data_IF_036387500235
#
_entry.id   IF_036387500235
#
_cell.length_a   1.000
_cell.length_b   1.000
_cell.length_c   1.000
_cell.angle_alpha   90.00
_cell.angle_beta   90.00
_cell.angle_gamma   90.00
#
_symmetry.space_group_name_H-M   'P 1'
#
loop_
_entity.id
_entity.type
_entity.pdbx_description
1 polymer ?
#
# COMPACT_ATOMS: atom_id res chain seq x y z
N UNK A 1 0.83 -10.44 3.17
CA UNK A 1 2.02 -10.60 2.73
C UNK A 1 2.99 -10.94 4.12
N UNK A 2 3.65 -11.46 3.99
CA UNK A 2 4.23 -12.38 5.83
C UNK A 2 5.55 -11.97 5.27
N UNK A 3 5.82 -10.89 6.10
CA UNK A 3 7.89 -11.33 6.25
C UNK A 3 8.00 -11.68 7.48
N UNK A 4 8.97 -12.64 7.45
CA UNK A 4 9.59 -12.94 8.50
C UNK A 4 11.37 -12.34 8.94
N UNK A 5 11.42 -11.54 9.89
CA UNK A 5 12.95 -11.08 10.48
C UNK A 5 13.12 -11.44 11.81
N UNK A 6 14.25 -11.49 11.67
CA UNK A 6 14.83 -11.74 13.55
C UNK A 6 13.53 -12.40 14.67
N UNK A 7 12.92 -13.38 13.74
CA UNK A 7 11.78 -14.75 14.68
C UNK A 7 10.64 -13.86 15.02
N UNK A 8 10.27 -12.86 14.83
CA UNK A 8 9.41 -11.88 14.54
C UNK A 8 8.77 -12.17 13.08
N UNK A 9 7.31 -12.37 12.68
CA UNK A 9 5.79 -12.64 11.78
C UNK A 9 5.26 -11.20 11.87
N UNK A 10 5.19 -10.28 10.55
CA UNK A 10 4.48 -9.37 10.41
C UNK A 10 2.79 -9.57 9.33
N UNK A 11 2.47 -9.72 9.84
CA UNK A 11 0.98 -9.35 8.34
C UNK A 11 0.75 -8.08 7.89
N UNK A 12 0.97 -7.93 7.27
CA UNK A 12 0.30 -6.76 6.19
C UNK A 12 -0.20 -6.34 5.36
N UNK A 13 -2.03 -6.40 5.92
CA UNK A 13 -3.38 -6.06 5.02
C UNK A 13 -3.28 -5.01 4.40
N UNK A 14 -3.24 -5.04 2.80
CA UNK A 14 -4.22 -4.02 2.57
C UNK A 14 -6.02 -4.03 2.91
N UNK A 15 -6.35 -2.84 1.82
CA UNK A 15 -7.42 -2.47 1.67
C UNK A 15 -8.32 -3.53 1.14
N UNK A 16 -9.26 -4.03 0.79
CA UNK A 16 -10.27 -3.57 2.37
C UNK A 16 -9.98 -3.50 3.99
N UNK A 17 -9.97 -3.25 5.00
CA UNK A 17 -9.92 -2.63 6.09
C UNK A 17 -10.20 -4.12 7.06
N UNK A 18 -9.21 -4.78 7.31
CA UNK A 18 -9.91 -6.21 8.01
C UNK A 18 -9.86 -6.21 9.02
N UNK A 19 -10.93 -5.44 9.60
CA UNK A 19 -11.37 -5.93 10.73
C UNK A 19 -11.07 -6.58 11.83
N UNK A 20 -11.35 -7.96 11.17
CA UNK A 20 -11.26 -9.42 11.96
C UNK A 20 -9.80 -10.23 12.11
N UNK A 21 -8.73 -9.21 11.60
CA UNK A 21 -7.20 -9.47 11.53
C UNK A 21 -6.76 -9.80 12.88
N UNK A 22 -6.76 -9.51 13.79
CA UNK A 22 -6.48 -9.86 15.34
C UNK A 22 -6.74 -11.26 15.17
N UNK A 23 -7.83 -11.51 14.96
CA UNK A 23 -8.77 -13.07 15.66
C UNK A 23 -7.82 -14.00 14.70
N UNK A 24 -7.25 -14.13 13.51
CA UNK A 24 -6.78 -14.23 12.57
C UNK A 24 -5.10 -15.05 13.84
N UNK A 25 -4.66 -13.90 14.10
CA UNK A 25 -3.20 -14.23 15.02
C UNK A 25 -3.35 -14.55 16.24
N UNK A 26 -4.47 -14.33 16.62
CA UNK A 26 -4.81 -14.97 18.08
C UNK A 26 -3.84 -16.14 18.29
N UNK A 27 -3.46 -15.88 19.92
CA UNK A 27 -2.73 -16.97 20.24
C UNK A 27 -0.81 -17.31 19.27
N UNK A 28 -0.98 -16.90 18.60
CA UNK A 28 0.65 -16.37 18.02
C UNK A 28 1.56 -15.56 18.29
N UNK A 29 2.25 -15.17 17.76
CA UNK A 29 3.87 -14.25 17.91
C UNK A 29 4.22 -13.42 16.89
N UNK A 30 2.86 -13.55 15.74
CA UNK A 30 2.42 -12.84 14.95
C UNK A 30 1.95 -11.27 14.96
N UNK A 31 2.73 -10.19 14.33
CA UNK A 31 2.53 -9.07 14.65
C UNK A 31 1.68 -8.63 13.48
N UNK A 32 0.68 -7.52 13.68
CA UNK A 32 0.11 -6.85 13.04
C UNK A 32 0.00 -5.44 12.25
N UNK A 33 0.04 -5.39 11.29
CA UNK A 33 0.49 -4.00 10.67
C UNK A 33 -0.36 -3.38 9.44
N UNK A 34 -1.44 -3.13 9.73
CA UNK A 34 -1.85 -2.31 9.06
C UNK A 34 -1.47 -1.19 7.89
N UNK A 35 -2.20 -1.06 6.91
CA UNK A 35 -1.75 -0.12 5.58
C UNK A 35 -3.19 0.63 5.53
N UNK A 36 -3.00 1.96 5.73
CA UNK A 36 -3.84 3.07 5.94
C UNK A 36 -3.32 4.42 4.63
N UNK A 37 -4.53 4.43 4.42
CA UNK A 37 -4.27 5.89 3.59
C UNK A 37 -5.02 7.13 3.93
N UNK A 38 -5.69 7.15 5.00
CA UNK A 38 -6.22 8.18 5.60
C UNK A 38 -6.50 8.53 7.10
N UNK A 39 -6.67 9.59 8.01
CA UNK A 39 -7.47 9.33 9.24
C UNK A 39 -8.69 9.16 9.58
N UNK A 40 -9.63 9.08 8.78
CA UNK A 40 -10.51 8.39 8.89
C UNK A 40 -10.22 6.89 9.22
N UNK A 41 -9.65 6.73 8.03
CA UNK A 41 -9.58 5.02 7.85
C UNK A 41 -8.45 4.67 8.72
N UNK A 42 -7.57 4.78 9.63
CA UNK A 42 -7.10 4.57 10.86
C UNK A 42 -7.70 4.83 12.00
N UNK A 43 -8.36 5.73 12.37
CA UNK A 43 -9.11 5.73 13.50
C UNK A 43 -10.63 4.55 13.51
N UNK A 44 -11.10 4.25 12.23
CA UNK A 44 -11.96 3.29 12.09
C UNK A 44 -11.31 2.27 12.77
N UNK A 45 -10.31 1.37 11.66
CA UNK A 45 -10.00 0.39 11.87
C UNK A 45 -9.22 0.26 13.79
N UNK A 46 -8.40 1.06 13.96
CA UNK A 46 -8.42 0.75 15.63
C UNK A 46 -9.20 0.38 16.46
N UNK A 47 -10.48 1.61 16.22
CA UNK A 47 -11.64 1.43 17.19
C UNK A 47 -12.19 -0.14 16.87
N UNK A 48 -11.82 -0.69 15.55
CA UNK A 48 -12.68 -1.70 15.78
C UNK A 48 -12.14 -2.93 15.66
N UNK A 49 -10.51 -3.01 15.97
CA UNK A 49 -9.62 -3.81 16.52
C UNK A 49 -9.82 -3.41 18.07
N UNK A 50 -10.15 -2.44 18.70
CA UNK A 50 -10.68 -2.42 19.82
C UNK A 50 -11.66 -2.88 21.19
N UNK A 51 -12.78 -2.64 19.78
CA UNK A 51 -14.22 -2.51 20.48
C UNK A 51 -14.27 -4.01 20.27
N UNK A 52 -13.68 -4.97 19.20
CA UNK A 52 -14.10 -6.63 18.78
C UNK A 52 -13.27 -7.32 19.71
N UNK A 53 -11.86 -7.09 19.81
CA UNK A 53 -10.80 -7.99 19.80
C UNK A 53 -10.16 -7.66 21.37
N UNK A 54 -10.25 -6.11 21.53
CA UNK A 54 -9.37 -5.57 22.52
C UNK A 54 -8.08 -5.44 22.58
N UNK A 55 -7.84 -5.15 21.45
CA UNK A 55 -6.52 -5.35 20.46
C UNK A 55 -6.26 -3.84 20.16
N UNK A 56 -4.94 -3.80 19.68
CA UNK A 56 -4.16 -2.33 18.78
C UNK A 56 -3.52 -2.86 18.08
N UNK A 57 -2.87 -2.33 16.71
CA UNK A 57 -1.89 -2.30 16.06
C UNK A 57 -0.51 -2.65 16.61
N UNK A 58 0.27 -3.12 16.41
CA UNK A 58 1.99 -3.73 16.41
C UNK A 58 2.68 -2.40 15.99
N UNK A 59 2.32 -2.09 14.49
CA UNK A 59 2.60 -1.10 13.71
C UNK A 59 2.02 -0.52 12.74
N UNK A 60 1.98 0.85 12.58
CA UNK A 60 1.18 1.23 11.40
C UNK A 60 1.84 1.76 9.95
N UNK A 61 1.34 1.49 8.99
CA UNK A 61 1.68 1.62 7.82
C UNK A 61 1.05 3.13 6.99
N UNK A 62 1.69 4.03 7.11
CA UNK A 62 0.44 5.09 6.24
C UNK A 62 1.63 4.85 4.67
N UNK A 63 0.24 4.29 3.72
CA UNK A 63 0.05 4.39 2.24
C UNK A 63 0.17 5.77 1.95
N UNK A 64 1.24 6.71 1.33
CA UNK A 64 0.51 8.17 1.01
C UNK A 64 0.07 7.77 -0.95
N UNK A 65 -0.17 9.01 -1.39
CA UNK A 65 -1.12 9.48 -2.48
C UNK A 65 0.13 8.90 -3.90
N UNK A 66 1.70 9.34 -3.33
CA UNK A 66 2.53 8.92 -4.06
C UNK A 66 3.01 7.11 -4.22
N UNK A 67 2.36 6.33 -3.35
CA UNK A 67 2.65 5.05 -3.90
C UNK A 67 2.35 4.27 -5.14
N UNK A 68 3.62 3.41 -5.45
CA UNK A 68 2.96 2.22 -6.09
C UNK A 68 2.00 1.12 -6.20
N UNK A 69 1.76 0.56 -7.32
CA UNK A 69 0.38 -0.19 -7.09
C UNK A 69 -0.67 0.01 -6.69
N UNK A 70 -1.57 -0.25 -5.99
CA UNK A 70 -3.09 -0.21 -5.79
C UNK A 70 -3.24 1.09 -4.76
N UNK A 71 -4.21 2.10 -4.90
CA UNK A 71 -3.78 2.98 -4.28
C UNK A 71 -4.90 3.13 -3.11
N UNK A 72 -5.38 3.18 -1.69
CA UNK A 72 -6.47 2.98 -1.20
C UNK A 72 -7.03 4.81 -1.11
N UNK A 73 -7.45 5.11 -2.77
CA UNK A 73 -7.99 6.95 -2.40
C UNK A 73 -8.86 6.52 -3.97
N UNK A 74 -9.77 7.39 -4.04
CA UNK A 74 -10.16 7.81 -5.03
C UNK A 74 -9.43 8.63 -6.04
N UNK A 75 -9.73 8.54 -7.27
CA UNK A 75 -8.68 9.52 -8.31
C UNK A 75 -8.65 10.35 -8.30
N UNK A 76 -10.04 11.27 -7.45
CA UNK A 76 -9.85 12.62 -7.26
C UNK A 76 -9.39 13.16 -6.22
N UNK A 77 -9.08 11.95 -5.25
CA UNK A 77 -8.47 12.46 -4.13
C UNK A 77 -6.95 11.92 -4.26
N UNK A 78 -6.24 11.02 -5.31
CA UNK A 78 -5.23 11.18 -5.82
C UNK A 78 -4.41 12.39 -6.30
N UNK A 79 -5.67 13.17 -7.52
CA UNK A 79 -5.17 14.36 -7.67
C UNK A 79 -5.03 15.22 -6.74
N UNK A 80 -5.61 15.42 -5.87
CA UNK A 80 -6.05 16.77 -4.81
C UNK A 80 -4.47 16.76 -4.24
N UNK A 81 -3.88 15.21 -3.61
CA UNK A 81 -3.11 14.71 -2.80
C UNK A 81 -1.67 15.23 -3.54
N UNK A 82 -1.90 14.98 -5.15
CA UNK A 82 -0.47 15.57 -6.14
C UNK A 82 -0.13 17.17 -6.05
N UNK A 83 -0.60 17.59 -5.38
CA UNK A 83 -0.17 19.19 -5.51
C UNK A 83 -0.40 19.81 -3.96
N UNK A 84 -0.80 18.97 -3.04
CA UNK A 84 -1.45 19.78 -1.36
C UNK A 84 -0.74 19.24 -0.88
N UNK A 85 0.53 18.17 -1.19
CA UNK A 85 0.98 17.64 -0.02
C UNK A 85 0.20 16.23 1.28
N UNK A 86 1.16 15.63 2.06
CA UNK A 86 0.07 14.96 2.59
C UNK A 86 0.56 14.89 3.59
N UNK A 87 1.40 15.89 4.52
CA UNK A 87 2.03 15.94 5.98
C UNK A 87 0.81 16.11 7.03
N UNK A 88 -0.69 16.97 6.81
CA UNK A 88 -1.63 17.33 7.34
C UNK A 88 -2.21 15.60 7.64
N UNK A 89 -2.57 14.72 6.92
CA UNK A 89 -2.98 13.55 6.71
C UNK A 89 -1.93 12.49 7.69
N UNK A 90 -0.78 12.68 7.66
CA UNK A 90 0.23 12.42 8.21
C UNK A 90 0.13 12.84 10.12
N UNK A 91 0.39 13.93 10.12
CA UNK A 91 0.42 14.62 11.35
C UNK A 91 -1.02 14.01 12.00
N UNK A 92 -2.36 13.93 11.80
CA UNK A 92 -3.64 13.73 12.00
C UNK A 92 -3.74 12.13 12.33
N UNK A 93 -2.77 11.35 11.13
CA UNK A 93 -3.03 9.90 11.93
C UNK A 93 -1.95 9.36 12.93
N UNK A 94 -1.37 10.00 13.11
CA UNK A 94 0.32 9.78 14.11
C UNK A 94 -1.06 10.48 15.35
N UNK A 95 -1.59 11.96 15.35
CA UNK A 95 -2.50 11.68 16.65
C UNK A 95 -3.43 10.65 17.22
N UNK A 96 -3.88 9.73 16.33
CA UNK A 96 -4.96 8.98 16.16
C UNK A 96 -4.39 7.63 17.06
N UNK A 97 -3.19 7.52 16.78
CA UNK A 97 -2.33 6.29 16.53
C UNK A 97 -2.00 6.23 18.34
N UNK A 98 -1.21 7.56 18.64
CA UNK A 98 -0.78 7.85 20.11
C UNK A 98 -2.32 8.21 21.05
N UNK A 99 -3.21 8.41 20.66
CA UNK A 99 -4.61 8.13 21.36
C UNK A 99 -4.52 6.23 21.93
N UNK A 100 -4.29 5.40 20.81
CA UNK A 100 -4.25 4.03 21.53
C UNK A 100 -3.00 3.36 22.23
N UNK A 101 -1.67 4.32 21.64
CA UNK A 101 -0.86 3.97 22.54
C UNK A 101 -0.90 4.44 23.90
N UNK A 102 -1.36 5.59 24.35
CA UNK A 102 -1.76 5.74 25.48
C UNK A 102 -2.70 4.42 26.61
N UNK A 103 -3.76 4.20 25.44
CA UNK A 103 -4.96 3.52 25.93
C UNK A 103 -4.21 2.33 26.32
N UNK A 104 -3.59 1.66 25.23
CA UNK A 104 -2.79 0.27 25.33
C UNK A 104 -1.58 0.26 26.50
N UNK A 105 -1.20 1.59 26.86
CA UNK A 105 0.54 1.88 27.36
C UNK A 105 1.70 1.12 26.25
N UNK A 106 1.27 0.95 24.90
CA UNK A 106 2.23 0.20 24.10
C UNK A 106 2.52 1.49 22.81
N UNK A 107 3.93 1.20 22.55
CA UNK A 107 4.20 1.76 21.28
C UNK A 107 4.13 1.38 20.11
N UNK A 108 3.63 2.02 18.89
CA UNK A 108 2.60 1.95 17.92
C UNK A 108 3.66 2.33 17.11
N UNK A 109 5.04 1.84 16.38
CA UNK A 109 5.83 2.68 15.09
C UNK A 109 4.89 2.98 14.19
N UNK A 110 5.00 4.46 13.43
CA UNK A 110 4.46 4.07 12.64
C UNK A 110 5.28 4.58 11.14
N UNK A 111 5.17 4.15 10.10
CA UNK A 111 5.98 4.58 8.80
C UNK A 111 5.73 4.32 7.85
N UNK A 112 5.86 5.76 6.70
CA UNK A 112 5.52 5.94 5.53
C UNK A 112 5.49 5.69 4.33
N UNK A 113 5.06 4.87 3.32
CA UNK A 113 5.62 4.75 2.12
C UNK A 113 4.89 5.33 1.28
N UNK A 114 5.39 5.69 -0.05
CA UNK A 114 5.16 6.68 -1.10
C UNK A 114 5.63 7.65 -1.82
N UNK A 115 6.52 8.22 -2.69
CA UNK A 115 7.31 8.67 -3.07
C UNK A 115 8.44 8.93 -2.28
N UNK A 116 9.16 8.56 -0.98
CA UNK A 116 10.23 8.68 -0.81
C UNK A 116 11.41 7.62 -1.62
N UNK A 117 11.97 8.30 -1.73
CA UNK A 117 13.25 8.19 -2.65
C UNK A 117 14.91 8.67 -1.83
N UNK A 118 15.04 9.66 -1.76
CA UNK A 118 16.31 9.75 -1.07
C UNK A 118 16.51 10.08 0.64
N UNK A 119 17.77 10.46 0.74
CA UNK A 119 17.75 11.37 2.42
C UNK A 119 17.51 12.29 3.18
N UNK A 120 16.93 13.28 1.85
CA UNK A 120 16.18 13.92 2.53
C UNK A 120 14.53 13.87 2.43
N UNK A 121 14.16 12.74 1.83
CA UNK A 121 12.79 12.55 2.19
C UNK A 121 12.78 11.73 3.33
N UNK A 122 13.88 10.92 3.39
CA UNK A 122 13.65 9.94 4.40
C UNK A 122 14.16 11.31 6.41
N UNK A 123 14.50 11.81 5.98
CA UNK A 123 15.06 13.12 7.10
C UNK A 123 13.97 13.91 7.00
N UNK A 124 13.16 14.54 5.95
CA UNK A 124 11.63 15.09 6.35
C UNK A 124 10.55 14.18 7.21
N UNK A 125 10.20 13.02 6.53
CA UNK A 125 9.30 12.30 7.23
C UNK A 125 9.76 11.85 8.72
N UNK A 126 10.88 11.58 8.94
CA UNK A 126 11.19 11.26 10.66
C UNK A 126 11.12 12.94 11.20
N UNK A 127 11.27 13.96 10.60
CA UNK A 127 10.70 15.56 11.34
C UNK A 127 9.75 15.71 11.97
N UNK A 128 8.79 14.67 11.22
CA UNK A 128 7.74 14.95 10.85
C UNK A 128 7.13 13.81 12.84
N UNK A 129 7.94 13.17 13.14
CA UNK A 129 7.41 12.21 14.26
C UNK A 129 7.08 11.11 13.64
N UNK A 130 7.74 10.28 12.56
CA UNK A 130 7.56 9.20 12.00
C UNK A 130 8.99 8.17 12.46
N UNK A 131 8.51 6.85 12.93
CA UNK A 131 9.43 5.98 13.31
C UNK A 131 10.07 5.67 11.93
N UNK A 132 9.85 6.02 10.90
CA UNK A 132 10.66 4.93 9.70
C UNK A 132 9.68 5.23 8.44
N UNK A 133 10.64 4.94 7.00
CA UNK A 133 9.64 4.78 6.00
C UNK A 133 9.78 3.58 5.25
N UNK A 134 8.54 3.65 4.21
CA UNK A 134 9.08 2.22 3.32
C UNK A 134 9.39 2.93 2.12
N UNK A 135 10.10 2.32 1.33
CA UNK A 135 11.15 2.64 0.06
C UNK A 135 10.85 1.06 -0.85
N UNK A 136 10.65 1.14 -2.51
CA UNK A 136 10.78 0.17 -2.92
C UNK A 136 11.61 0.62 -4.98
N UNK A 137 10.73 1.74 -4.97
CA UNK A 137 11.07 2.14 -6.60
C UNK A 137 12.68 2.65 -6.59
N UNK A 138 13.17 3.05 -5.57
CA UNK A 138 14.47 3.39 -5.40
C UNK A 138 15.68 1.83 -5.30
N UNK A 139 14.84 1.30 -4.96
CA UNK A 139 15.22 -0.41 -4.72
C UNK A 139 15.41 -1.29 -5.91
N UNK A 140 14.20 -0.84 -6.84
CA UNK A 140 14.58 -1.66 -8.24
C UNK A 140 15.29 -1.98 -9.37
N UNK A 141 15.60 -0.76 -9.41
CA UNK A 141 17.21 -0.38 -10.33
C UNK A 141 18.58 -0.75 -9.75
N UNK A 142 18.67 -1.79 -8.62
CA UNK A 142 19.84 -1.85 -7.84
C UNK A 142 20.54 -3.14 -8.66
N UNK A 143 21.59 -3.40 -8.33
CA UNK A 143 22.23 -5.28 -8.48
C UNK A 143 21.55 -6.37 -7.63
N UNK A 144 21.16 -6.12 -6.36
CA UNK A 144 20.75 -6.52 -4.99
C UNK A 144 19.36 -7.17 -5.48
N UNK A 145 18.49 -6.53 -6.39
CA UNK A 145 16.91 -6.34 -6.63
C UNK A 145 16.97 -7.71 -7.91
N UNK A 146 16.10 -9.29 -7.29
CA UNK A 146 16.60 -10.17 -8.46
C UNK A 146 15.45 -9.74 -9.56
N UNK A 147 14.70 -8.93 -9.83
CA UNK A 147 13.68 -8.70 -10.96
C UNK A 147 14.46 -9.07 -12.21
N UNK A 148 13.94 -9.55 -13.19
CA UNK A 148 14.79 -9.74 -14.60
C UNK A 148 15.04 -8.00 -15.12
N UNK A 149 16.25 -8.19 -15.73
CA UNK A 149 17.26 -7.01 -16.06
C UNK A 149 16.17 -5.81 -16.77
N UNK A 150 15.07 -6.52 -17.83
CA UNK A 150 14.07 -5.66 -18.76
C UNK A 150 13.27 -4.59 -17.85
N UNK A 151 12.69 -5.49 -16.74
CA UNK A 151 11.70 -4.91 -15.77
C UNK A 151 12.45 -3.57 -14.77
N UNK A 152 13.66 -3.92 -14.60
CA UNK A 152 14.97 -3.26 -13.98
C UNK A 152 15.28 -1.78 -14.90
N UNK A 153 15.00 -2.26 -15.83
CA UNK A 153 15.45 -1.11 -17.24
C UNK A 153 14.02 -0.18 -17.49
N UNK A 154 12.99 -0.63 -17.17
CA UNK A 154 11.54 0.18 -17.33
C UNK A 154 11.65 0.97 -16.75
N UNK A 155 12.42 1.10 -15.09
CA UNK A 155 12.45 1.69 -14.26
C UNK A 155 13.39 2.90 -14.00
N UNK A 156 14.65 2.43 -15.17
CA UNK A 156 15.65 3.43 -15.25
C UNK A 156 15.21 4.62 -16.47
N UNK A 157 14.71 4.02 -17.32
CA UNK A 157 14.42 4.39 -18.69
C UNK A 157 12.98 5.84 -18.56
N UNK A 158 12.01 5.08 -17.37
CA UNK A 158 10.99 6.04 -17.14
C UNK A 158 10.94 7.42 -16.86
N UNK A 159 10.42 8.08 -17.13
CA UNK A 159 10.55 9.51 -17.43
C UNK A 159 9.01 9.99 -15.65
N UNK A 160 8.71 10.83 -15.97
CA UNK A 160 7.77 11.31 -15.27
C UNK A 160 6.28 11.41 -15.97
N UNK A 161 6.29 11.75 -17.25
CA UNK A 161 5.14 11.08 -17.67
C UNK A 161 5.17 9.69 -18.13
N UNK A 162 5.62 8.62 -17.74
CA UNK A 162 5.18 7.34 -17.89
C UNK A 162 4.31 7.12 -16.36
N UNK A 163 4.60 7.88 -15.47
CA UNK A 163 3.94 7.32 -14.29
C UNK A 163 2.14 7.63 -14.67
N UNK A 164 1.62 6.64 -14.37
CA UNK A 164 0.11 7.02 -15.00
C UNK A 164 -0.79 5.99 -14.06
N UNK A 165 -1.79 6.47 -13.78
CA UNK A 165 -2.77 5.82 -12.84
C UNK A 165 -3.55 4.59 -13.74
N UNK A 166 -4.10 3.17 -13.42
CA UNK A 166 -4.90 2.00 -14.02
C UNK A 166 -5.73 2.39 -13.34
N UNK A 167 -6.71 1.45 -13.89
CA UNK A 167 -8.00 0.93 -13.22
C UNK A 167 -7.32 -0.95 -12.79
N UNK A 168 -7.40 -1.01 -11.54
CA UNK A 168 -7.22 -2.11 -11.37
C UNK A 168 -8.60 -2.88 -11.73
N UNK A 169 -8.38 -4.80 -11.60
CA UNK A 169 -9.47 -5.13 -11.59
C UNK A 169 -10.63 -5.36 -10.06
N UNK A 170 -9.72 -4.99 -9.12
CA UNK A 170 -10.25 -4.64 -8.01
C UNK A 170 -11.03 -3.65 -7.59
N UNK A 171 -11.24 -2.75 -9.05
CA UNK A 171 -11.95 -1.85 -8.96
C UNK A 171 -11.02 -0.28 -8.19
N UNK A 172 -9.76 -0.53 -8.11
CA UNK A 172 -9.15 0.57 -7.02
C UNK A 172 -8.71 1.07 -7.92
N UNK A 173 -7.98 2.34 -8.32
CA UNK A 173 -7.19 3.03 -9.28
C UNK A 173 -5.48 2.45 -8.42
N UNK A 174 -4.81 2.10 -9.55
CA UNK A 174 -3.51 1.87 -9.28
C UNK A 174 -2.24 2.68 -10.10
N UNK A 175 -1.57 3.29 -9.24
CA UNK A 175 0.24 3.58 -10.03
C UNK A 175 1.26 2.69 -10.67
N UNK A 176 1.29 2.84 -12.24
CA UNK A 176 2.04 2.16 -12.94
C UNK A 176 2.87 3.04 -13.61
N UNK A 177 3.77 2.57 -14.11
CA UNK A 177 4.61 2.58 -15.13
C UNK A 177 3.74 2.42 -16.67
N UNK A 178 3.58 3.45 -17.41
CA UNK A 178 2.94 2.94 -18.68
C UNK A 178 3.93 2.67 -19.96
N UNK A 179 4.05 1.14 -19.66
CA UNK A 179 4.41 -0.09 -20.54
C UNK A 179 3.86 -0.17 -21.63
N UNK A 180 3.76 -0.98 -22.43
CA UNK A 180 3.30 -1.45 -24.01
C UNK A 180 2.04 -2.93 -23.31
N UNK A 181 1.92 -3.31 -22.06
CA UNK A 181 0.95 -3.83 -21.09
C UNK A 181 -0.42 -2.64 -20.99
N UNK A 182 0.49 -2.02 -20.23
CA UNK A 182 -0.54 -0.69 -20.05
C UNK A 182 -1.16 -0.06 -20.98
N UNK A 183 -0.11 0.26 -21.92
CA UNK A 183 -0.96 1.17 -23.35
C UNK A 183 -1.82 0.12 -23.69
N UNK A 184 -1.42 -1.22 -24.27
CA UNK A 184 -2.81 -1.95 -24.31
C UNK A 184 -4.05 -1.99 -23.92
N UNK A 185 -4.18 -2.34 -22.47
CA UNK A 185 -5.44 -2.27 -21.74
C UNK A 185 -6.48 -1.12 -21.62
N UNK A 186 -5.61 0.18 -22.10
CA UNK A 186 -6.29 1.43 -21.83
C UNK A 186 -6.91 1.89 -22.56
N UNK A 187 -6.16 1.26 -24.47
CA UNK A 187 -7.33 1.18 -25.38
C UNK A 187 -7.86 0.32 -25.87
N UNK A 188 -8.08 -0.85 -24.94
CA UNK A 188 -9.17 -2.15 -25.04
C UNK A 188 -8.81 -3.22 -24.00
N UNK A 189 -10.21 -3.24 -23.19
CA UNK A 189 -10.12 -4.65 -22.36
C UNK A 189 -9.90 -5.97 -23.05
N UNK A 190 -8.87 -6.19 -22.08
CA UNK A 190 -8.53 -7.46 -22.80
C UNK A 190 -9.54 -8.74 -22.39
N UNK A 191 -9.26 -9.76 -23.25
CA UNK A 191 -10.68 -11.00 -23.03
C UNK A 191 -9.77 -11.84 -22.17
N UNK A 192 -10.77 -12.25 -20.91
CA UNK A 192 -10.69 -13.18 -20.05
C UNK A 192 -11.46 -14.52 -20.80
N UNK A 193 -10.43 -15.18 -21.09
CA UNK A 193 -10.66 -16.46 -21.61
C UNK A 193 -10.98 -17.57 -20.49
N UNK A 194 -9.70 -17.79 -19.80
CA UNK A 194 -10.06 -18.48 -18.60
C UNK A 194 -9.58 -17.67 -16.90
N UNK A 195 -11.11 -17.93 -16.41
CA UNK A 195 -10.96 -16.97 -15.33
C UNK A 195 -10.75 -18.17 -14.17
N UNK A 196 -9.81 -18.12 -13.20
CA UNK A 196 -8.93 -18.67 -12.02
C UNK A 196 -9.92 -18.39 -10.83
N UNK A 197 -11.00 -17.64 -10.86
CA UNK A 197 -11.50 -16.96 -9.85
C UNK A 197 -10.92 -16.63 -8.53
N UNK A 198 -10.08 -15.99 -8.62
CA UNK A 198 -8.97 -15.75 -8.31
C UNK A 198 -9.43 -13.87 -6.90
N UNK A 199 -10.62 -13.58 -7.49
CA UNK A 199 -10.82 -12.31 -6.59
C UNK A 199 -12.70 -12.14 -6.37
N UNK A 200 -13.58 -11.86 -5.49
CA UNK A 200 -14.37 -12.36 -5.35
C UNK A 200 -15.53 -11.54 -5.87
N UNK A 201 -14.90 -10.28 -6.11
CA UNK A 201 -15.30 -8.99 -6.86
C UNK A 201 -15.09 -8.19 -8.12
N UNK A 202 -14.05 -9.85 -8.68
CA UNK A 202 -13.62 -9.48 -9.80
C UNK A 202 -14.84 -10.21 -10.76
N UNK A 203 -15.47 -9.29 -12.25
CA UNK A 203 -16.12 -10.29 -13.08
C UNK A 203 -15.43 -10.04 -14.63
N UNK A 204 -15.08 -11.36 -14.91
CA UNK A 204 -14.29 -12.00 -15.93
C UNK A 204 -14.87 -11.06 -17.41
N UNK A 205 -16.33 -11.21 -17.48
CA UNK A 205 -17.21 -9.98 -18.12
C UNK A 205 -16.58 -8.44 -18.44
N UNK A 206 -16.69 -8.20 -17.61
CA UNK A 206 -16.32 -6.95 -17.25
C UNK A 206 -14.95 -6.06 -16.86
N UNK A 207 -14.10 -6.86 -16.30
CA UNK A 207 -12.84 -6.39 -15.67
C UNK A 207 -11.52 -5.80 -16.88
N UNK A 208 -11.37 -4.90 -17.22
CA UNK A 208 -10.19 -4.28 -17.88
C UNK A 208 -9.02 -5.64 -18.18
N UNK A 209 -8.56 -6.11 -17.22
CA UNK A 209 -7.82 -7.36 -17.99
C UNK A 209 -7.98 -8.57 -16.74
N UNK A 210 -7.20 -9.35 -16.54
CA UNK A 210 -7.24 -10.64 -16.11
C UNK A 210 -5.81 -10.16 -14.94
N UNK A 211 -5.91 -10.13 -13.36
CA UNK A 211 -4.70 -10.23 -12.60
C UNK A 211 -3.35 -10.91 -12.75
N UNK A 212 -4.04 -12.07 -12.73
CA UNK A 212 -3.24 -13.42 -12.51
C UNK A 212 -2.98 -13.41 -13.90
N UNK A 213 -3.76 -13.34 -15.10
CA UNK A 213 -2.65 -14.13 -16.07
C UNK A 213 -1.64 -12.58 -16.41
N UNK A 214 -1.77 -11.43 -15.84
CA UNK A 214 -0.80 -10.09 -16.04
C UNK A 214 0.43 -10.27 -14.91
N UNK A 215 0.03 -11.31 -14.19
CA UNK A 215 1.14 -11.97 -12.57
C UNK A 215 1.99 -12.75 -13.75
N UNK A 216 1.75 -14.16 -14.70
CA UNK A 216 2.17 -15.42 -15.20
C UNK A 216 2.52 -15.00 -16.38
N UNK A 217 2.60 -13.72 -17.21
CA UNK A 217 2.91 -13.48 -18.93
C UNK A 217 4.64 -12.50 -18.25
#
# INVERSE_FOLDING_TARGET
>A
MCAKKSGETFFFPGEPLPADLPACVEGSNTKIAPIIGSPKACRVLLKLWDRHHHTTADLVVIEGPKAGGHLGYTREEVKLHENDGYEKEILEILAVVHEFEEKYNKKIPVVFGGGVFDKEDIRHYLSLGLSGVQMATRFVATKECDAADEFKQMYVKAKKEDVTIVQSPVHMPGRALLNPFVKRIRKQRENVRNCFHCLKTCDPRTTPYCITMALIR
#
